data_IF_260229832534
#
_entry.id   IF_260229832534
#
_cell.length_a   1.000
_cell.length_b   1.000
_cell.length_c   1.000
_cell.angle_alpha   90.00
_cell.angle_beta   90.00
_cell.angle_gamma   90.00
#
_symmetry.space_group_name_H-M   'P 1'
#
loop_
_entity.id
_entity.type
_entity.pdbx_description
1 polymer ?
#
# COMPACT_ATOMS: atom_id res chain seq x y z
N UNK A 1 31.91 30.43 -14.23
CA UNK A 1 30.63 29.33 -14.39
C UNK A 1 30.44 28.11 -14.80
N UNK A 2 31.18 27.03 -15.37
CA UNK A 2 31.03 25.98 -15.26
C UNK A 2 31.25 25.26 -14.14
N UNK A 3 32.52 25.44 -12.96
CA UNK A 3 32.11 24.78 -11.86
C UNK A 3 31.35 24.59 -11.01
N UNK A 4 30.25 25.66 -11.03
CA UNK A 4 29.43 26.09 -10.40
C UNK A 4 28.13 25.04 -10.66
N UNK A 5 28.35 25.19 -12.33
CA UNK A 5 26.94 24.07 -12.94
C UNK A 5 27.76 22.68 -12.69
N UNK A 6 28.64 22.33 -12.68
CA UNK A 6 29.13 21.19 -12.67
C UNK A 6 29.38 20.74 -10.78
N UNK A 7 28.91 21.48 -10.14
CA UNK A 7 29.19 21.16 -8.43
C UNK A 7 27.12 21.07 -8.24
N UNK A 8 26.65 21.93 -9.13
CA UNK A 8 25.06 21.84 -9.12
C UNK A 8 24.56 20.74 -9.41
N UNK A 9 25.75 20.04 -10.71
CA UNK A 9 24.90 19.05 -11.35
C UNK A 9 25.41 17.65 -10.97
N UNK A 10 27.00 18.08 -10.17
CA UNK A 10 27.01 16.91 -8.44
C UNK A 10 26.48 16.49 -7.59
N UNK A 11 25.71 18.02 -6.79
CA UNK A 11 24.75 18.18 -6.03
C UNK A 11 23.33 17.06 -6.20
N UNK A 12 23.00 17.71 -7.82
CA UNK A 12 21.89 17.28 -8.22
C UNK A 12 21.92 15.53 -8.50
N UNK A 13 23.41 14.80 -8.56
CA UNK A 13 23.98 13.68 -9.00
C UNK A 13 24.10 13.21 -7.40
N UNK A 14 24.30 13.49 -6.22
CA UNK A 14 24.31 13.06 -5.09
C UNK A 14 22.74 12.84 -4.47
N UNK A 15 21.92 13.90 -4.82
CA UNK A 15 20.40 13.96 -4.78
C UNK A 15 19.85 13.05 -5.83
N UNK A 16 19.86 11.74 -6.71
CA UNK A 16 19.76 10.47 -7.11
C UNK A 16 19.35 9.66 -5.63
N UNK A 17 17.92 10.25 -5.39
CA UNK A 17 17.09 9.67 -4.33
C UNK A 17 17.46 8.08 -4.36
N UNK A 18 17.91 7.59 -2.89
CA UNK A 18 18.90 6.34 -3.29
C UNK A 18 17.98 5.22 -3.21
N UNK A 19 16.29 5.57 -3.28
CA UNK A 19 15.26 4.64 -3.96
C UNK A 19 15.47 4.54 -5.25
N UNK A 20 15.65 5.58 -6.01
CA UNK A 20 15.70 5.47 -7.60
C UNK A 20 17.15 4.79 -8.20
N UNK A 21 17.66 4.53 -7.42
CA UNK A 21 19.07 3.71 -7.49
C UNK A 21 18.55 2.77 -7.21
N UNK A 22 17.64 2.15 -6.10
CA UNK A 22 17.32 0.93 -5.38
C UNK A 22 16.17 0.53 -6.56
N UNK A 23 15.15 1.39 -7.43
CA UNK A 23 14.07 0.95 -8.16
C UNK A 23 14.71 0.97 -9.93
N UNK A 24 16.15 1.08 -10.17
CA UNK A 24 16.89 0.72 -11.28
C UNK A 24 17.48 -0.65 -11.05
N UNK A 25 17.40 -1.01 -9.90
CA UNK A 25 18.61 -2.62 -9.87
C UNK A 25 16.72 -3.46 -9.43
N UNK A 26 15.77 -2.84 -8.85
CA UNK A 26 14.58 -3.56 -9.19
C UNK A 26 13.86 -3.82 -10.61
N UNK A 27 14.44 -3.00 -11.51
CA UNK A 27 13.96 -3.12 -13.16
C UNK A 27 14.78 -4.14 -13.49
N UNK A 28 16.38 -4.05 -13.33
CA UNK A 28 16.95 -4.52 -13.72
C UNK A 28 16.99 -6.17 -12.90
N UNK A 29 16.84 -6.28 -11.86
CA UNK A 29 16.41 -7.66 -11.46
C UNK A 29 15.47 -8.35 -10.72
N UNK A 30 14.83 -9.35 -11.73
CA UNK A 30 13.90 -9.86 -11.62
C UNK A 30 13.81 -9.85 -9.66
N UNK A 31 14.49 -10.17 -8.98
CA UNK A 31 14.54 -10.40 -7.47
C UNK A 31 15.54 -9.62 -6.75
N UNK A 32 14.82 -8.94 -5.78
CA UNK A 32 16.32 -8.57 -4.97
C UNK A 32 17.39 -9.17 -3.93
N UNK A 33 18.31 -9.21 -4.11
CA UNK A 33 19.19 -10.02 -2.96
C UNK A 33 18.35 -9.43 -1.45
N UNK A 34 18.79 -10.41 -0.40
CA UNK A 34 18.26 -10.52 0.70
C UNK A 34 19.33 -8.99 1.28
N UNK A 35 20.63 -8.37 0.97
CA UNK A 35 21.09 -7.74 1.37
C UNK A 35 20.54 -6.89 0.60
N UNK A 36 19.97 -6.29 -0.60
CA UNK A 36 19.19 -5.19 -1.10
C UNK A 36 17.46 -4.90 -0.80
N UNK A 37 17.24 -6.23 -0.02
CA UNK A 37 15.83 -5.96 0.77
C UNK A 37 16.02 -5.09 1.89
N UNK A 38 16.90 -5.53 2.41
CA UNK A 38 17.41 -5.17 3.85
C UNK A 38 17.43 -3.82 3.64
N UNK A 39 18.36 -3.35 2.76
CA UNK A 39 18.68 -1.86 2.24
C UNK A 39 17.16 -1.12 2.09
N UNK A 40 16.63 -1.53 1.27
CA UNK A 40 15.02 -0.96 1.21
C UNK A 40 14.14 -0.88 2.38
N UNK A 41 14.45 -1.96 3.11
CA UNK A 41 13.74 -1.75 4.40
C UNK A 41 14.22 -0.09 5.38
N UNK A 42 15.39 -0.44 5.51
CA UNK A 42 16.12 0.91 6.05
C UNK A 42 15.66 2.52 5.51
N UNK A 43 15.70 2.58 3.99
CA UNK A 43 15.15 2.84 3.20
C UNK A 43 13.77 3.44 3.90
N UNK A 44 12.74 2.48 3.55
CA UNK A 44 11.34 2.93 4.01
C UNK A 44 11.38 2.91 5.59
N UNK A 45 12.01 2.83 6.33
CA UNK A 45 12.30 3.49 7.53
C UNK A 45 12.69 5.22 8.03
N UNK A 46 13.14 5.46 7.03
CA UNK A 46 13.77 6.79 7.08
C UNK A 46 12.64 7.91 6.15
N UNK A 47 12.25 7.15 4.98
CA UNK A 47 11.51 8.06 4.04
C UNK A 47 10.50 7.70 3.43
N UNK A 48 9.42 6.67 4.29
CA UNK A 48 8.43 5.92 4.01
C UNK A 48 7.60 6.57 2.93
N UNK A 49 6.95 8.43 3.47
CA UNK A 49 6.13 8.67 2.27
C UNK A 49 6.60 9.41 1.51
N UNK A 50 7.62 9.78 1.59
CA UNK A 50 8.74 10.57 -0.23
C UNK A 50 8.44 9.06 -1.04
N UNK A 51 9.15 7.45 -0.29
CA UNK A 51 8.63 6.44 -1.16
C UNK A 51 7.62 6.36 -1.70
N UNK A 52 6.54 6.55 -0.85
CA UNK A 52 5.03 6.04 -1.31
C UNK A 52 4.62 7.45 -2.24
N UNK A 53 5.09 8.62 -2.11
CA UNK A 53 4.18 9.61 -3.20
C UNK A 53 4.82 9.57 -4.87
N UNK A 54 5.85 8.50 -5.09
CA UNK A 54 6.26 8.24 -6.35
C UNK A 54 4.93 7.84 -7.22
N UNK A 55 4.65 8.35 -8.19
CA UNK A 55 3.26 8.50 -9.01
C UNK A 55 3.43 7.15 -10.19
N UNK A 56 4.23 6.72 -10.47
CA UNK A 56 4.82 5.20 -11.46
C UNK A 56 4.89 4.13 -11.13
N UNK A 57 4.92 4.16 -9.60
CA UNK A 57 5.06 2.90 -8.97
C UNK A 57 4.22 1.97 -9.47
N UNK A 58 5.06 1.07 -10.69
CA UNK A 58 4.69 -0.49 -10.84
C UNK A 58 3.89 -1.42 -10.45
N UNK A 59 2.96 -2.11 -10.37
CA UNK A 59 2.83 -3.46 -9.61
C UNK A 59 3.76 -4.54 -9.02
N UNK A 60 4.20 -4.56 -9.68
CA UNK A 60 5.82 -5.41 -9.44
C UNK A 60 6.47 -4.48 -7.81
N UNK A 61 6.72 -3.43 -8.31
CA UNK A 61 7.32 -2.41 -7.21
C UNK A 61 6.68 -2.06 -6.09
N UNK A 62 4.85 -1.97 -6.67
CA UNK A 62 4.13 -1.79 -5.46
C UNK A 62 4.04 -3.33 -4.41
N UNK A 63 4.10 -4.58 -4.98
CA UNK A 63 4.35 -5.82 -4.10
C UNK A 63 5.76 -6.04 -3.39
N UNK A 64 6.75 -5.83 -3.92
CA UNK A 64 7.67 -5.50 -3.28
C UNK A 64 7.84 -4.26 -2.12
N UNK A 65 7.50 -3.43 -2.42
CA UNK A 65 7.23 -2.28 -1.27
C UNK A 65 6.32 -2.35 -0.07
N UNK A 66 5.60 -3.26 -0.40
CA UNK A 66 4.30 -4.20 0.18
C UNK A 66 4.44 -5.01 1.58
N UNK A 67 5.93 -5.93 0.52
CA UNK A 67 6.59 -6.61 1.70
C UNK A 67 7.30 -6.36 2.37
N UNK A 68 8.17 -5.20 1.87
CA UNK A 68 8.97 -4.75 2.44
C UNK A 68 8.75 -3.56 3.94
N UNK A 69 7.49 -2.96 3.77
CA UNK A 69 6.55 -2.42 4.76
C UNK A 69 6.15 -3.31 5.77
N UNK A 70 5.74 -4.32 5.45
CA UNK A 70 5.19 -5.42 6.23
C UNK A 70 6.66 -5.79 7.37
N UNK A 71 7.79 -5.70 6.73
CA UNK A 71 9.01 -5.94 7.97
C UNK A 71 9.57 -4.85 8.12
N UNK A 72 9.05 -3.95 7.85
CA UNK A 72 9.83 -2.10 8.20
C UNK A 72 8.86 -2.01 9.61
N UNK A 73 9.44 -1.27 10.95
CA UNK A 73 8.75 -0.80 12.09
C UNK A 73 8.61 0.84 11.42
N UNK A 74 7.36 1.16 11.11
CA UNK A 74 7.26 2.62 10.74
C UNK A 74 7.11 3.29 11.83
N UNK A 75 7.45 4.95 11.67
CA UNK A 75 7.06 5.48 12.84
C UNK A 75 5.65 6.42 12.84
N UNK A 76 5.13 6.64 11.31
CA UNK A 76 4.27 7.39 11.59
C UNK A 76 3.29 6.28 10.30
N UNK A 77 2.11 5.53 11.14
CA UNK A 77 1.52 4.90 9.98
C UNK A 77 0.44 5.09 9.65
N UNK A 78 -0.14 6.40 10.32
CA UNK A 78 -1.31 6.99 9.66
C UNK A 78 -0.98 7.97 8.85
N UNK A 79 0.09 8.90 8.72
CA UNK A 79 0.68 9.33 7.78
C UNK A 79 0.95 8.64 6.19
N UNK A 80 1.37 7.30 6.71
CA UNK A 80 1.97 6.19 5.42
C UNK A 80 0.32 5.77 4.82
N UNK A 81 -0.69 5.76 5.57
CA UNK A 81 -1.78 5.05 5.23
C UNK A 81 -2.67 6.37 4.32
N UNK A 82 -1.90 7.54 4.81
CA UNK A 82 -3.05 8.83 4.01
C UNK A 82 -2.41 9.18 2.94
N UNK A 83 -0.75 8.98 2.91
CA UNK A 83 -0.15 8.71 1.18
C UNK A 83 -0.53 7.44 0.71
N UNK A 84 -0.47 6.90 0.81
CA UNK A 84 -1.08 5.74 0.17
C UNK A 84 -2.59 6.01 -0.58
N UNK A 85 -3.53 6.09 -0.03
CA UNK A 85 -4.64 6.50 0.00
C UNK A 85 -5.13 7.69 -1.01
N UNK A 86 -4.35 8.92 -0.85
CA UNK A 86 -4.19 10.01 -1.44
C UNK A 86 -3.37 9.79 -3.30
N UNK A 87 -2.14 8.66 -2.89
CA UNK A 87 -0.97 9.27 -4.10
C UNK A 87 -1.03 8.22 -5.05
N UNK A 88 -1.79 7.12 -4.61
CA UNK A 88 -1.56 5.39 -5.17
C UNK A 88 -2.51 5.01 -5.91
N UNK A 89 -3.77 5.79 -6.75
CA UNK A 89 -4.68 5.35 -7.40
C UNK A 89 -5.24 4.49 -8.36
N UNK A 90 -5.98 3.13 -7.73
CA UNK A 90 -5.83 2.02 -8.07
C UNK A 90 -4.54 0.85 -7.69
N UNK A 91 -3.61 1.52 -6.95
CA UNK A 91 -2.69 0.51 -6.71
C UNK A 91 -2.53 0.57 -4.56
N UNK A 92 -3.26 1.42 -3.83
CA UNK A 92 -3.51 1.70 -3.07
C UNK A 92 -3.64 0.30 -2.37
N UNK A 93 -4.94 -0.22 -2.74
CA UNK A 93 -5.32 -1.79 -2.14
C UNK A 93 -4.08 -2.76 -1.95
N UNK A 94 -3.22 -2.81 -2.89
CA UNK A 94 -2.17 -3.58 -2.98
C UNK A 94 -1.31 -3.01 -1.59
N UNK A 95 -0.97 -1.68 -1.49
CA UNK A 95 -0.66 -1.85 -0.13
C UNK A 95 -0.74 -1.92 0.85
N UNK A 96 -1.88 -0.93 0.89
CA UNK A 96 -3.19 -1.17 2.61
C UNK A 96 -3.39 -2.46 2.82
N UNK A 97 -3.17 -3.47 1.42
CA UNK A 97 -3.65 -4.70 1.80
C UNK A 97 -2.30 -5.52 2.92
N UNK A 98 -1.27 -4.89 2.57
CA UNK A 98 -0.14 -5.54 2.98
C UNK A 98 0.34 -4.41 4.53
N UNK A 99 -0.24 -2.83 4.56
CA UNK A 99 0.31 -2.76 5.64
C UNK A 99 -1.27 -3.20 6.61
N UNK A 100 -1.80 -3.00 6.21
CA UNK A 100 -3.24 -3.46 7.17
C UNK A 100 -3.03 -5.09 7.89
N UNK A 101 -2.04 -5.82 7.06
CA UNK A 101 -1.96 -7.06 7.73
C UNK A 101 -0.97 -7.32 8.76
N UNK A 102 -0.35 -6.25 9.18
CA UNK A 102 1.01 -5.83 10.21
C UNK A 102 -0.05 -5.61 12.02
N UNK A 103 -1.10 -5.74 11.68
CA UNK A 103 -2.57 -5.26 12.96
C UNK A 103 -2.00 -4.24 13.80
N UNK A 104 -1.75 -3.50 13.07
CA UNK A 104 -0.93 -1.70 14.32
C UNK A 104 -2.67 -0.85 14.52
N UNK A 105 -2.60 -0.12 15.94
CA UNK A 105 -3.47 0.65 15.58
C UNK A 105 -3.38 1.92 14.77
N UNK A 106 -4.75 2.10 14.42
CA UNK A 106 -4.73 3.41 12.79
C UNK A 106 -5.49 4.02 13.25
N UNK A 107 -5.74 5.23 12.72
CA UNK A 107 -6.84 6.02 12.54
C UNK A 107 -7.51 5.36 11.48
N UNK A 108 -9.04 4.99 11.77
CA UNK A 108 -9.50 3.92 10.72
C UNK A 108 -10.05 5.38 9.72
N UNK A 109 -10.82 6.54 10.15
CA UNK A 109 -11.37 7.23 9.30
C UNK A 109 -11.27 7.86 8.22
N UNK A 110 -10.01 7.74 7.53
CA UNK A 110 -9.44 7.79 5.94
C UNK A 110 -9.81 6.61 5.22
N UNK A 111 -9.66 5.13 6.32
CA UNK A 111 -9.89 3.59 5.35
C UNK A 111 -11.25 3.65 5.44
N UNK A 112 -12.21 4.25 6.20
CA UNK A 112 -13.80 4.45 5.55
C UNK A 112 -14.26 4.90 4.69
N UNK A 113 -13.66 6.25 4.88
CA UNK A 113 -13.66 6.76 3.38
C UNK A 113 -13.25 6.51 1.95
N UNK A 114 -11.92 5.87 2.06
CA UNK A 114 -11.33 5.00 0.79
C UNK A 114 -12.37 3.86 0.83
N UNK A 115 -12.77 3.16 1.78
CA UNK A 115 -13.66 1.81 1.69
C UNK A 115 -15.03 2.13 0.78
N UNK A 116 -15.54 3.04 0.85
CA UNK A 116 -17.08 3.38 0.41
C UNK A 116 -17.00 3.89 -0.98
N UNK A 117 -15.65 4.82 -1.52
CA UNK A 117 -15.38 5.05 -2.59
C UNK A 117 -14.61 3.83 -3.37
N UNK A 118 -14.12 3.29 -2.96
CA UNK A 118 -13.75 1.91 -3.49
C UNK A 118 -15.08 0.73 -3.76
N UNK A 119 -15.91 0.64 -3.13
CA UNK A 119 -16.90 -0.20 -3.36
C UNK A 119 -17.89 0.38 -4.22
N UNK A 120 -18.31 1.42 -3.89
CA UNK A 120 -19.20 2.74 -5.29
C UNK A 120 -18.22 2.52 -7.09
N UNK A 121 -16.86 1.81 -7.04
CA UNK A 121 -16.92 1.84 -7.98
C UNK A 121 -16.26 0.64 -8.61
N UNK A 122 -15.63 0.29 -9.47
CA UNK A 122 -15.28 -0.88 -10.46
C UNK A 122 -14.52 -1.70 -9.55
N UNK A 123 -14.37 -2.90 -8.99
CA UNK A 123 -13.58 -3.73 -8.01
C UNK A 123 -12.88 -4.97 -8.78
N UNK A 124 -11.38 -4.68 -8.41
CA UNK A 124 -10.92 -6.18 -8.85
C UNK A 124 -10.36 -6.88 -7.43
N UNK A 125 -9.25 -7.91 -7.69
CA UNK A 125 -9.40 -8.95 -7.06
C UNK A 125 -8.79 -8.23 -5.77
N UNK A 126 -7.96 -7.46 -5.96
CA UNK A 126 -7.08 -7.06 -5.10
C UNK A 126 -7.49 -6.18 -4.30
N UNK A 127 -8.95 -5.45 -4.59
CA UNK A 127 -9.83 -4.83 -3.48
C UNK A 127 -10.45 -5.58 -3.06
N UNK A 128 -10.83 -6.59 -2.95
CA UNK A 128 -11.35 -7.89 -2.76
C UNK A 128 -10.66 -8.90 -1.57
N UNK A 129 -9.25 -8.58 -1.84
CA UNK A 129 -8.43 -9.41 -0.81
C UNK A 129 -8.04 -8.26 0.43
N UNK A 130 -7.75 -6.51 0.07
CA UNK A 130 -8.18 -5.70 0.99
C UNK A 130 -9.49 -5.95 2.02
N UNK A 131 -10.34 -5.81 1.19
CA UNK A 131 -11.75 -6.21 2.45
C UNK A 131 -11.47 -6.98 3.34
N UNK A 132 -11.43 -8.59 2.80
CA UNK A 132 -11.31 -9.41 3.44
C UNK A 132 -9.58 -9.55 4.68
N UNK A 133 -8.75 -8.65 4.48
CA UNK A 133 -8.20 -8.29 5.41
C UNK A 133 -8.89 -7.08 6.50
N UNK A 134 -9.49 -6.65 5.98
CA UNK A 134 -10.21 -5.23 6.89
C UNK A 134 -11.21 -6.46 7.62
N UNK A 135 -11.79 -6.70 7.15
CA UNK A 135 -12.91 -7.87 7.73
C UNK A 135 -12.11 -8.75 8.58
N UNK A 136 -11.07 -9.17 8.27
CA UNK A 136 -10.33 -10.21 9.37
C UNK A 136 -9.58 -8.88 10.82
N UNK A 137 -9.16 -8.01 10.53
CA UNK A 137 -8.52 -7.39 11.22
C UNK A 137 -8.67 -5.73 12.03
N UNK A 138 -10.10 -5.26 11.11
CA UNK A 138 -11.12 -4.12 11.55
C UNK A 138 -11.65 -4.04 11.22
N UNK A 139 -12.41 -5.32 12.31
CA UNK A 139 -14.01 -5.71 11.74
C UNK A 139 -14.76 -4.35 11.69
N UNK A 140 -14.70 -3.48 12.95
CA UNK A 140 -15.39 -2.13 12.83
C UNK A 140 -15.87 -1.07 11.29
N UNK A 141 -14.72 -1.59 10.58
CA UNK A 141 -15.00 -0.89 8.91
C UNK A 141 -15.76 -1.90 8.50
N UNK A 142 -16.41 -2.73 8.50
CA UNK A 142 -17.50 -3.34 8.15
C UNK A 142 -18.90 -2.97 8.05
N UNK A 143 -19.34 -1.89 7.61
CA UNK A 143 -20.32 -1.18 8.08
C UNK A 143 -21.84 -1.91 7.02
N UNK A 144 -23.11 -1.38 7.39
CA UNK A 144 -23.70 -1.96 6.52
C UNK A 144 -23.85 -1.59 4.56
N UNK A 145 -23.14 -0.94 4.40
CA UNK A 145 -22.60 -0.59 2.70
C UNK A 145 -21.54 -1.77 2.15
N UNK A 146 -20.97 -1.95 2.91
CA UNK A 146 -19.82 -3.12 2.95
C UNK A 146 -20.76 -4.69 2.96
N UNK A 147 -21.77 -5.14 3.66
CA UNK A 147 -22.45 -5.83 3.57
C UNK A 147 -23.41 -6.05 2.39
N UNK A 148 -24.03 -5.07 2.43
CA UNK A 148 -24.69 -4.64 0.98
C UNK A 148 -23.53 -4.75 0.19
N UNK A 149 -23.10 -4.37 -0.47
CA UNK A 149 -21.66 -4.58 -1.55
C UNK A 149 -21.71 -5.89 -1.76
N UNK A 150 -21.31 -6.86 -0.74
CA UNK A 150 -20.77 -8.09 -0.67
C UNK A 150 -22.24 -9.20 -1.08
N UNK A 151 -23.18 -8.99 -0.49
CA UNK A 151 -24.43 -9.41 -0.76
C UNK A 151 -25.00 -9.71 -2.32
N UNK A 152 -24.52 -8.68 -3.15
CA UNK A 152 -24.86 -8.37 -4.54
C UNK A 152 -23.88 -9.11 -4.90
N UNK A 153 -22.79 -9.57 -4.64
CA UNK A 153 -21.48 -10.04 -5.48
C UNK A 153 -21.35 -11.60 -5.36
N UNK A 154 -21.44 -12.46 -5.96
CA UNK A 154 -21.05 -13.81 -6.21
C UNK A 154 -19.61 -14.46 -6.01
N UNK A 155 -18.96 -13.37 -5.65
CA UNK A 155 -17.29 -13.55 -5.50
C UNK A 155 -17.65 -14.72 -4.06
N UNK A 156 -16.29 -15.90 -3.64
CA UNK A 156 -16.06 -16.72 -2.89
C UNK A 156 -15.43 -15.28 -1.17
N UNK A 157 -14.74 -14.57 -1.85
CA UNK A 157 -14.35 -13.69 -1.11
C UNK A 157 -15.26 -12.75 -0.11
N UNK A 158 -16.64 -12.09 -0.78
CA UNK A 158 -18.21 -11.49 -0.46
C UNK A 158 -18.55 -12.49 0.47
N UNK A 159 -18.53 -14.12 0.21
CA UNK A 159 -19.06 -14.91 1.07
C UNK A 159 -18.67 -14.94 2.13
N UNK A 160 -17.33 -15.33 2.41
CA UNK A 160 -16.10 -15.71 3.23
C UNK A 160 -16.35 -14.21 4.46
N UNK A 161 -16.73 -13.07 3.69
CA UNK A 161 -16.64 -12.09 4.60
C UNK A 161 -18.12 -12.20 5.09
N UNK A 162 -19.07 -12.08 4.68
CA UNK A 162 -20.82 -12.39 4.96
C UNK A 162 -20.84 -13.48 6.69
N UNK A 163 -20.36 -14.69 6.18
CA UNK A 163 -20.51 -15.68 6.83
C UNK A 163 -19.91 -14.99 8.12
N UNK A 164 -18.62 -14.56 8.20
CA UNK A 164 -17.97 -14.56 9.22
C UNK A 164 -18.87 -13.13 10.15
N UNK A 165 -19.58 -11.99 9.37
CA UNK A 165 -20.28 -10.96 10.27
C UNK A 165 -21.68 -11.44 10.08
N UNK A 166 -21.96 -12.95 10.32
CA UNK A 166 -22.79 -13.51 10.67
C UNK A 166 -24.18 -12.75 9.98
N UNK A 167 -23.90 -13.04 8.86
CA UNK A 167 -25.58 -12.52 7.30
C UNK A 167 -25.67 -13.63 6.91
N UNK A 168 -26.32 -14.74 7.80
CA UNK A 168 -27.19 -15.60 7.20
C UNK A 168 -27.78 -15.07 5.84
N UNK A 169 -28.04 -15.60 4.74
CA UNK A 169 -28.76 -15.46 3.25
C UNK A 169 -29.63 -16.67 3.86
N UNK A 170 -30.99 -16.25 3.87
CA UNK A 170 -32.35 -16.87 3.71
C UNK A 170 -32.64 -16.50 1.78
#
# INVERSE_FOLDING_TARGET
MEVANSIIKAIESKDENEFELMRSRMKAKKVLSRAEFRKLIELLKKQSVEILSIQDLTVGECRLLGKALMATKLQDIDEVISCVISKQAGRAALLLNCLLNKKCKINLVPLQEYLKDMIANEIQLCHLKLLLTISRNYPSLIDNSVIEFCSRKSHPVCKMILEKHQIEYE
#
